data_IF_973794387885
#
_entry.id   IF_973794387885
#
_cell.length_a   1.000
_cell.length_b   1.000
_cell.length_c   1.000
_cell.angle_alpha   90.00
_cell.angle_beta   90.00
_cell.angle_gamma   90.00
#
_symmetry.space_group_name_H-M   'P 1'
#
loop_
_entity.id
_entity.type
_entity.pdbx_description
1 polymer ?
#
# COMPACT_ATOMS: atom_id res chain seq x y z
N UNK A 1 -13.41 14.85 -17.98
CA UNK A 1 -13.21 13.16 -17.71
C UNK A 1 -11.58 13.31 -18.56
N UNK A 2 -10.40 12.92 -17.37
CA UNK A 2 -9.29 12.61 -18.24
C UNK A 2 -8.74 11.27 -18.50
N UNK A 3 -8.43 10.84 -19.80
CA UNK A 3 -8.35 9.46 -20.06
C UNK A 3 -6.46 9.36 -19.64
N UNK A 4 -6.78 7.70 -19.31
CA UNK A 4 -5.19 7.47 -18.97
C UNK A 4 -4.71 7.53 -20.17
N UNK A 5 -3.46 7.77 -20.15
CA UNK A 5 -2.07 7.80 -21.19
C UNK A 5 -1.74 5.89 -21.42
N UNK A 6 -1.96 5.83 -22.96
CA UNK A 6 -1.74 4.76 -22.68
C UNK A 6 -0.43 3.61 -22.50
N UNK A 7 0.17 4.29 -21.99
CA UNK A 7 1.38 3.54 -20.77
C UNK A 7 0.87 2.80 -19.10
N UNK A 8 -0.14 4.35 -18.43
CA UNK A 8 -1.18 3.87 -17.91
C UNK A 8 -2.55 2.79 -17.60
N UNK A 9 -3.05 2.43 -18.90
CA UNK A 9 -3.75 2.09 -19.15
C UNK A 9 -3.06 0.47 -18.77
N UNK A 10 -2.20 0.49 -20.23
CA UNK A 10 -1.20 -0.84 -19.62
C UNK A 10 -0.68 -1.19 -18.48
N UNK A 11 -0.46 -0.49 -17.67
CA UNK A 11 -0.05 -0.69 -16.27
C UNK A 11 -0.89 -0.79 -15.32
N UNK A 12 -2.05 -0.10 -15.62
CA UNK A 12 -3.75 -1.13 -15.10
C UNK A 12 -3.94 -2.05 -15.18
N UNK A 13 -3.52 -2.61 -16.68
CA UNK A 13 -3.82 -3.89 -17.01
C UNK A 13 -3.48 -4.71 -16.18
N UNK A 14 -2.06 -4.89 -16.22
CA UNK A 14 -0.91 -5.58 -15.60
C UNK A 14 -1.45 -5.49 -13.86
N UNK A 15 -1.85 -4.31 -13.43
CA UNK A 15 -2.31 -4.50 -11.77
C UNK A 15 -3.00 -4.87 -11.64
N UNK A 16 -4.37 -4.92 -12.45
CA UNK A 16 -6.00 -5.76 -12.44
C UNK A 16 -5.62 -7.03 -12.34
N UNK A 17 -4.72 -8.11 -13.00
CA UNK A 17 -4.00 -9.26 -12.76
C UNK A 17 -3.63 -9.93 -11.74
N UNK A 18 -2.50 -8.82 -11.54
CA UNK A 18 -1.42 -9.32 -10.50
C UNK A 18 -2.25 -9.11 -9.34
N UNK A 19 -2.97 -7.97 -9.01
CA UNK A 19 -4.35 -7.93 -7.73
C UNK A 19 -5.06 -9.26 -7.13
N UNK A 20 -5.49 -9.72 -8.46
CA UNK A 20 -6.43 -10.93 -7.94
C UNK A 20 -5.58 -11.89 -7.87
N UNK A 21 -4.88 -12.32 -8.18
CA UNK A 21 -3.46 -13.87 -8.13
C UNK A 21 -2.75 -13.34 -6.04
N UNK A 22 -2.59 -12.15 -6.30
CA UNK A 22 -1.93 -11.81 -4.85
C UNK A 22 -3.24 -12.40 -3.71
N UNK A 23 -4.48 -11.01 -3.94
CA UNK A 23 -5.58 -11.20 -2.82
C UNK A 23 -6.01 -13.13 -2.65
N UNK A 24 -5.95 -13.83 -4.16
CA UNK A 24 -6.28 -15.03 -3.85
C UNK A 24 -5.47 -15.88 -2.98
N UNK A 25 -4.08 -15.44 -3.24
CA UNK A 25 -2.69 -15.95 -2.15
C UNK A 25 -2.75 -15.61 -1.22
N UNK A 26 -3.34 -14.56 -0.58
CA UNK A 26 -3.11 -13.56 0.61
C UNK A 26 -4.82 -13.13 0.86
N UNK A 27 -5.10 -13.94 0.98
CA UNK A 27 -6.87 -13.67 1.16
C UNK A 27 -7.16 -12.75 2.59
N UNK A 28 -5.94 -12.58 3.84
CA UNK A 28 -6.64 -12.19 5.43
C UNK A 28 -5.50 -10.79 5.00
N UNK A 29 -6.59 -9.55 5.42
CA UNK A 29 -5.34 -8.69 5.84
C UNK A 29 -4.15 -8.92 7.36
N UNK A 30 -3.74 -8.47 6.51
CA UNK A 30 -1.98 -8.65 7.36
C UNK A 30 -2.49 -8.22 8.98
N UNK A 31 -2.84 -6.96 8.60
CA UNK A 31 -3.31 -6.53 9.87
C UNK A 31 -4.14 -7.58 11.24
N UNK A 32 -5.61 -7.48 10.48
CA UNK A 32 -6.73 -7.61 11.55
C UNK A 32 -7.03 -9.26 11.22
N UNK A 33 -6.50 -9.56 9.91
CA UNK A 33 -7.00 -11.30 9.98
C UNK A 33 -8.49 -11.61 9.32
N UNK A 34 -9.24 -10.39 9.26
CA UNK A 34 -10.31 -9.98 7.86
C UNK A 34 -10.04 -10.08 6.59
N UNK A 35 -11.11 -10.64 6.07
CA UNK A 35 -10.78 -10.86 4.39
C UNK A 35 -9.82 -9.12 4.38
N UNK A 36 -9.09 -9.56 3.10
CA UNK A 36 -8.53 -8.74 2.52
C UNK A 36 -9.07 -7.83 1.39
N UNK A 37 -9.41 -7.08 0.78
CA UNK A 37 -10.32 -6.70 -0.40
C UNK A 37 -8.97 -6.04 -0.90
N UNK A 38 -8.17 -4.91 -0.70
CA UNK A 38 -7.92 -4.04 -0.90
C UNK A 38 -6.19 -4.24 -1.29
N UNK A 39 -4.98 -3.54 -1.89
CA UNK A 39 -3.67 -4.01 -2.10
C UNK A 39 -2.98 -1.91 -1.57
N UNK A 40 -2.75 -2.65 0.10
CA UNK A 40 -1.62 -1.15 0.05
C UNK A 40 0.00 -1.50 -0.21
N UNK A 41 -0.36 -0.07 -0.94
CA UNK A 41 1.16 0.16 -1.90
C UNK A 41 2.25 1.02 -0.59
N UNK A 42 3.16 -0.04 -0.14
CA UNK A 42 3.98 0.79 1.22
C UNK A 42 4.85 1.79 0.15
N UNK A 43 5.20 1.29 -0.64
CA UNK A 43 6.06 2.49 -1.48
C UNK A 43 5.76 3.77 -2.41
N UNK A 44 4.14 3.51 -2.28
CA UNK A 44 3.62 4.58 -3.35
C UNK A 44 3.09 3.49 -4.91
N UNK A 45 1.94 4.16 -5.16
CA UNK A 45 1.86 3.97 -6.80
C UNK A 45 3.05 4.30 -8.05
N UNK A 46 3.67 5.16 -8.02
CA UNK A 46 4.17 5.66 -9.29
C UNK A 46 5.12 4.47 -9.78
N UNK A 47 5.80 4.65 -11.07
CA UNK A 47 5.73 3.74 -11.90
C UNK A 47 6.12 2.15 -12.00
N UNK A 48 6.84 2.04 -11.80
CA UNK A 48 7.18 0.35 -11.48
C UNK A 48 6.80 -0.23 -10.19
N UNK A 49 6.27 1.16 -9.06
CA UNK A 49 5.62 0.61 -7.85
C UNK A 49 4.31 -0.23 -7.77
N UNK A 50 3.61 0.91 -8.88
CA UNK A 50 2.23 0.07 -9.19
C UNK A 50 2.47 -1.30 -8.47
N UNK A 51 3.27 -2.21 -9.76
CA UNK A 51 2.96 -3.70 -10.07
C UNK A 51 3.99 -4.40 -9.30
N UNK A 52 4.89 -3.58 -8.46
CA UNK A 52 5.99 -4.34 -7.57
C UNK A 52 5.34 -4.85 -6.59
N UNK A 53 4.71 -6.62 -6.18
CA UNK A 53 4.27 -7.16 -5.81
C UNK A 53 5.36 -7.24 -4.46
N UNK A 54 6.40 -7.40 -4.01
CA UNK A 54 6.89 -7.54 -3.41
C UNK A 54 7.08 -6.42 -2.63
N UNK A 55 6.08 -4.79 -2.89
CA UNK A 55 6.32 -4.07 -1.32
C UNK A 55 4.41 -3.97 -1.28
N UNK A 56 3.69 -4.90 -1.52
CA UNK A 56 2.40 -5.07 -1.10
C UNK A 56 1.82 -5.27 -0.47
N UNK A 57 0.87 -5.16 0.96
CA UNK A 57 0.43 -5.89 1.54
C UNK A 57 -1.21 -5.77 1.14
N UNK A 58 -2.02 -7.05 1.86
CA UNK A 58 -3.37 -7.36 1.47
C UNK A 58 -3.68 -6.91 2.99
N UNK A 59 -4.57 -5.96 2.62
CA UNK A 59 -5.94 -5.34 3.95
C UNK A 59 -7.56 -5.23 3.50
N UNK A 60 -7.69 -5.34 4.73
CA UNK A 60 -9.36 -4.83 4.62
C UNK A 60 -9.66 -3.66 4.53
N UNK A 61 -10.62 -3.14 4.08
CA UNK A 61 -10.83 -1.57 3.65
C UNK A 61 -10.72 -0.56 4.61
N UNK A 62 -11.28 -1.00 6.02
CA UNK A 62 -10.99 -0.15 7.55
C UNK A 62 -9.65 -0.19 7.63
N UNK A 63 -8.59 -1.20 7.46
CA UNK A 63 -7.31 -1.05 7.92
C UNK A 63 -6.41 -0.70 6.96
N UNK A 64 -7.11 -0.61 5.47
CA UNK A 64 -6.21 0.63 4.54
C UNK A 64 -6.71 2.12 4.95
N UNK A 65 -7.58 2.19 5.17
CA UNK A 65 -8.40 3.92 5.10
C UNK A 65 -7.44 4.34 6.25
N UNK A 66 -7.47 3.58 7.38
CA UNK A 66 -6.69 3.82 8.85
C UNK A 66 -5.22 3.91 7.99
N UNK A 67 -4.43 3.46 7.62
CA UNK A 67 -3.03 3.41 7.23
C UNK A 67 -2.85 4.50 6.80
N UNK A 68 -3.71 5.23 5.18
CA UNK A 68 -3.95 6.73 4.68
C UNK A 68 -4.02 7.45 6.17
N UNK A 69 -4.94 7.93 7.04
CA UNK A 69 -5.47 8.54 7.58
C UNK A 69 -4.43 8.25 9.01
N UNK A 70 -3.67 7.53 9.47
CA UNK A 70 -2.96 7.64 10.68
C UNK A 70 -1.90 7.25 10.42
N UNK A 71 -0.57 8.19 10.72
CA UNK A 71 0.85 7.97 9.67
C UNK A 71 2.05 7.81 10.22
N UNK A 72 1.23 8.02 11.86
CA UNK A 72 2.34 6.87 13.11
C UNK A 72 1.78 5.94 13.07
N UNK A 73 0.61 5.25 13.33
CA UNK A 73 0.20 3.71 13.09
C UNK A 73 0.66 3.16 11.88
N UNK A 74 0.87 3.82 10.79
CA UNK A 74 1.11 2.94 9.09
C UNK A 74 2.76 2.52 9.09
N UNK A 75 3.54 3.96 10.42
CA UNK A 75 4.77 3.22 10.58
C UNK A 75 5.28 2.29 11.56
N UNK A 76 4.23 2.50 12.40
CA UNK A 76 4.67 1.52 13.34
C UNK A 76 4.27 -0.17 13.20
N UNK A 77 3.28 -0.13 12.16
CA UNK A 77 2.91 -1.15 11.46
C UNK A 77 3.63 -2.04 10.46
N UNK A 78 4.51 -0.86 10.01
CA UNK A 78 5.23 -1.12 8.90
C UNK A 78 4.96 -1.26 7.40
N UNK A 79 3.36 -0.94 7.36
CA UNK A 79 2.82 -0.34 6.26
C UNK A 79 3.39 1.00 5.50
N UNK A 80 4.04 1.94 5.96
CA UNK A 80 5.05 3.10 5.37
C UNK A 80 5.95 3.20 5.57
N UNK A 81 7.31 3.43 4.78
CA UNK A 81 8.45 3.71 5.90
C UNK A 81 8.17 5.50 5.94
N UNK A 82 8.94 5.11 7.76
CA UNK A 82 9.46 6.63 8.33
C UNK A 82 9.79 7.63 7.62
N UNK A 83 9.11 8.89 7.78
CA UNK A 83 9.29 9.82 6.98
C UNK A 83 10.10 10.79 7.85
N UNK A 84 11.29 11.31 7.19
CA UNK A 84 12.04 12.15 7.46
C UNK A 84 11.81 12.94 8.61
N UNK A 85 10.65 13.65 9.08
CA UNK A 85 10.35 14.62 9.94
C UNK A 85 9.91 13.62 11.31
N UNK A 86 9.60 12.35 10.94
CA UNK A 86 9.19 11.32 11.97
C UNK A 86 10.81 11.12 13.01
N UNK A 87 11.84 10.55 11.93
CA UNK A 87 13.16 10.24 12.31
C UNK A 87 13.46 11.67 13.20
N UNK A 88 13.35 12.54 12.63
CA UNK A 88 13.64 14.35 13.24
C UNK A 88 13.26 14.43 14.43
N UNK A 89 12.06 14.32 14.75
CA UNK A 89 11.17 14.22 16.06
C UNK A 89 11.40 13.20 17.60
N UNK A 90 12.28 12.23 16.57
CA UNK A 90 12.73 11.05 17.67
C UNK A 90 14.19 11.18 18.29
N UNK A 91 15.00 11.84 17.10
CA UNK A 91 16.49 12.44 17.53
C UNK A 91 16.43 13.69 18.27
N UNK A 92 15.57 14.68 18.27
CA UNK A 92 15.06 15.39 19.11
C UNK A 92 14.53 15.51 20.59
N UNK A 93 14.66 14.08 21.25
CA UNK A 93 13.91 13.91 22.39
C UNK A 93 14.93 13.48 23.25
N UNK A 94 16.14 12.92 22.93
CA UNK A 94 17.50 13.02 23.28
C UNK A 94 18.16 14.38 23.75
#
# INVERSE_FOLDING_TARGET
MRFATAKRAKDNKTYTKLRKEYLLKNPKCWWCGFPATDIHHKLGRVGKLLNDVKNWIGLCRKCHDKAHKERRWAVECGLMPKPAWLLAEELGRE
#
